data_IF_207859954760
#
_entry.id   IF_207859954760
#
_cell.length_a   1.000
_cell.length_b   1.000
_cell.length_c   1.000
_cell.angle_alpha   90.00
_cell.angle_beta   90.00
_cell.angle_gamma   90.00
#
_symmetry.space_group_name_H-M   'P 1'
#
loop_
_entity.id
_entity.type
_entity.pdbx_description
1 polymer ?
#
# COMPACT_ATOMS: atom_id res chain seq x y z
N UNK A 1 -21.41 -18.71 5.26
CA UNK A 1 -20.71 -17.11 4.21
C UNK A 1 -20.36 -16.35 5.54
N UNK A 2 -18.96 -16.20 5.60
CA UNK A 2 -18.77 -15.34 6.13
C UNK A 2 -18.94 -14.01 5.56
N UNK A 3 -19.73 -12.63 5.67
CA UNK A 3 -19.43 -11.49 5.15
C UNK A 3 -18.21 -11.17 5.10
N UNK A 4 -17.51 -10.91 4.32
CA UNK A 4 -16.27 -9.66 3.80
C UNK A 4 -16.38 -9.11 4.85
N UNK A 5 -15.83 -8.56 5.34
CA UNK A 5 -15.52 -6.93 6.08
C UNK A 5 -15.09 -6.37 5.06
N UNK A 6 -16.00 -5.06 4.69
CA UNK A 6 -15.92 -3.96 3.85
C UNK A 6 -14.55 -3.55 4.89
N UNK A 7 -13.61 -3.26 4.22
CA UNK A 7 -12.50 -2.67 4.67
C UNK A 7 -12.84 -1.40 4.24
N UNK A 8 -13.29 -0.26 4.38
CA UNK A 8 -15.02 0.75 3.93
C UNK A 8 -14.19 1.97 5.11
N UNK A 9 -13.33 2.79 4.76
CA UNK A 9 -13.09 4.01 5.04
C UNK A 9 -13.05 4.26 6.40
N UNK A 10 -12.11 3.78 7.34
CA UNK A 10 -12.12 3.94 8.58
C UNK A 10 -10.68 5.19 8.40
N UNK A 11 -11.17 5.92 9.84
CA UNK A 11 -10.16 6.49 9.25
C UNK A 11 -8.77 6.36 10.04
N UNK A 12 -7.88 6.44 9.92
CA UNK A 12 -6.61 5.85 10.33
C UNK A 12 -6.46 6.67 11.71
N UNK A 13 -5.76 5.97 12.47
CA UNK A 13 -5.51 6.85 14.07
C UNK A 13 -4.46 7.14 13.50
N UNK A 14 -4.14 7.77 13.15
CA UNK A 14 -3.25 8.89 12.46
C UNK A 14 -3.11 10.27 12.70
N UNK A 15 -2.96 11.07 13.62
CA UNK A 15 -2.82 12.55 13.80
C UNK A 15 -2.18 13.21 12.59
N UNK A 16 -1.26 13.15 12.64
CA UNK A 16 -0.33 13.86 11.20
C UNK A 16 -1.46 13.23 9.80
N UNK A 17 -2.06 14.78 9.23
CA UNK A 17 -2.60 14.81 7.92
C UNK A 17 -1.68 14.03 6.91
N UNK A 18 -0.54 14.79 7.04
CA UNK A 18 0.42 14.33 5.74
C UNK A 18 0.78 13.09 5.95
N UNK A 19 0.96 12.13 6.78
CA UNK A 19 1.59 10.70 7.10
C UNK A 19 0.47 9.97 6.98
N UNK A 20 -1.54 10.36 7.14
CA UNK A 20 -2.41 9.68 6.71
C UNK A 20 -3.17 9.88 5.23
N UNK A 21 -2.49 11.40 4.37
CA UNK A 21 -2.20 10.86 3.15
C UNK A 21 -1.19 10.11 2.71
N UNK A 22 -0.34 9.67 2.98
CA UNK A 22 0.64 9.29 2.28
C UNK A 22 0.55 7.98 2.66
N UNK A 23 0.01 7.37 4.01
CA UNK A 23 -0.12 6.23 4.33
C UNK A 23 -1.54 5.68 3.33
N UNK A 24 -2.61 6.57 2.68
CA UNK A 24 -3.40 5.82 1.99
C UNK A 24 -3.12 5.86 0.52
N UNK A 25 -1.81 6.56 -0.40
CA UNK A 25 -1.28 6.10 -1.32
C UNK A 25 -0.14 5.12 -1.31
N UNK A 26 0.06 5.12 -0.09
CA UNK A 26 1.10 3.15 -0.22
C UNK A 26 -0.35 2.41 -0.48
N UNK A 27 -1.49 2.50 0.69
CA UNK A 27 -2.15 1.33 0.31
C UNK A 27 -2.83 1.11 -1.04
N UNK A 28 -3.05 2.26 -1.97
CA UNK A 28 -3.57 2.42 -3.29
C UNK A 28 -2.27 1.50 -4.25
N UNK A 29 -1.28 2.15 -3.94
CA UNK A 29 -0.35 1.11 -4.53
C UNK A 29 0.14 0.12 -4.30
N UNK A 30 0.45 -0.86 -3.09
CA UNK A 30 0.45 -1.89 -2.31
C UNK A 30 -1.32 -2.84 -3.08
N UNK A 31 -2.38 -2.07 -3.23
CA UNK A 31 -3.54 -3.43 -3.67
C UNK A 31 -3.43 -3.16 -5.53
N UNK A 32 -2.29 -2.50 -5.97
CA UNK A 32 -2.27 -2.38 -7.58
C UNK A 32 -1.24 -3.48 -7.97
N UNK A 33 -0.40 -3.50 -7.09
CA UNK A 33 1.14 -4.83 -7.01
C UNK A 33 0.41 -5.83 -6.86
N UNK A 34 -0.63 -6.19 -5.88
CA UNK A 34 -1.23 -7.41 -5.37
C UNK A 34 -2.22 -7.37 -7.27
N UNK A 35 -2.96 -6.65 -7.20
CA UNK A 35 -3.60 -7.04 -8.21
C UNK A 35 -2.72 -7.49 -10.15
N UNK A 36 -1.72 -7.16 -9.87
CA UNK A 36 -0.82 -7.62 -11.05
C UNK A 36 -0.40 -8.72 -10.33
N UNK A 37 -0.26 -9.27 -9.41
CA UNK A 37 0.75 -10.68 -8.99
C UNK A 37 -0.55 -11.47 -9.42
N UNK A 38 -1.60 -10.94 -8.91
CA UNK A 38 -2.86 -12.36 -8.93
C UNK A 38 -2.95 -12.72 -10.47
N UNK A 39 -3.05 -11.66 -11.33
CA UNK A 39 -2.79 -11.54 -12.89
C UNK A 39 -2.18 -12.43 -13.64
N UNK A 40 -0.60 -12.19 -12.90
CA UNK A 40 0.08 -13.23 -13.34
C UNK A 40 -0.02 -14.45 -13.17
N UNK A 41 -0.83 -14.63 -11.52
CA UNK A 41 -0.92 -16.21 -11.75
C UNK A 41 -2.04 -17.09 -12.74
N UNK A 42 -2.91 -16.32 -13.38
CA UNK A 42 -3.37 -17.05 -14.64
C UNK A 42 -2.85 -18.04 -15.91
N UNK A 43 -3.39 -19.27 -15.82
CA UNK A 43 -2.67 -20.22 -16.20
C UNK A 43 -2.97 -19.72 -18.13
N UNK A 44 -3.43 -18.55 -18.40
CA UNK A 44 -3.83 -18.18 -20.02
C UNK A 44 -3.58 -17.02 -20.64
N UNK A 45 -2.26 -16.69 -19.70
CA UNK A 45 -1.52 -14.97 -20.36
C UNK A 45 -1.08 -15.85 -21.87
N UNK A 46 -1.30 -14.35 -22.52
CA UNK A 46 -0.29 -14.63 -24.10
C UNK A 46 1.12 -13.84 -23.10
N UNK A 47 2.12 -13.93 -24.59
CA UNK A 47 3.60 -13.29 -23.96
C UNK A 47 3.40 -11.69 -24.17
N UNK A 48 2.19 -10.97 -25.04
CA UNK A 48 1.97 -9.51 -25.05
C UNK A 48 1.78 -9.72 -23.25
N UNK A 49 0.19 -10.11 -23.37
CA UNK A 49 -0.20 -9.60 -21.73
C UNK A 49 0.82 -10.04 -20.36
N UNK A 50 1.60 -11.02 -20.68
CA UNK A 50 2.63 -11.20 -19.45
C UNK A 50 3.65 -10.23 -19.48
N UNK A 51 4.23 -9.16 -20.88
CA UNK A 51 4.66 -8.56 -20.67
C UNK A 51 4.12 -7.33 -19.97
N UNK A 52 2.87 -6.80 -20.58
CA UNK A 52 2.03 -5.48 -20.11
C UNK A 52 2.19 -5.66 -18.33
N UNK A 53 1.80 -6.64 -17.97
CA UNK A 53 1.79 -6.68 -16.80
C UNK A 53 3.18 -6.70 -15.56
N UNK A 54 3.99 -7.25 -16.41
CA UNK A 54 5.24 -6.98 -15.65
C UNK A 54 5.95 -5.80 -15.98
N UNK A 55 5.77 -4.74 -16.85
CA UNK A 55 6.01 -3.39 -17.11
C UNK A 55 5.11 -2.60 -16.19
N UNK A 56 4.15 -2.73 -15.57
CA UNK A 56 3.20 -2.23 -15.13
C UNK A 56 3.61 -2.48 -13.39
N UNK A 57 4.07 -4.13 -13.15
CA UNK A 57 4.71 -4.43 -11.72
C UNK A 57 5.86 -3.76 -11.34
N UNK A 58 6.35 -3.78 -12.68
CA UNK A 58 8.12 -2.65 -12.53
C UNK A 58 8.00 -1.12 -12.04
N UNK A 59 6.58 -0.45 -12.82
CA UNK A 59 6.26 0.57 -12.89
C UNK A 59 5.85 0.79 -11.25
N UNK A 60 5.08 0.17 -10.69
CA UNK A 60 4.30 0.12 -9.11
C UNK A 60 5.75 -0.31 -8.70
N UNK A 61 6.56 -0.97 -8.56
CA UNK A 61 8.04 -1.13 -7.35
C UNK A 61 8.35 -0.04 -7.54
N UNK A 62 8.78 0.50 -8.54
CA UNK A 62 9.57 1.86 -8.25
C UNK A 62 8.61 2.73 -7.65
N UNK A 63 7.24 2.87 -7.43
CA UNK A 63 6.31 4.17 -6.94
C UNK A 63 6.59 3.73 -5.48
N UNK A 64 6.59 2.50 -5.40
CA UNK A 64 6.12 1.87 -3.74
C UNK A 64 7.76 2.28 -3.26
N UNK A 65 8.76 1.65 -3.78
CA UNK A 65 9.54 2.57 -3.30
C UNK A 65 9.88 4.34 -2.64
N UNK A 66 9.55 4.80 -3.81
CA UNK A 66 9.29 6.50 -3.40
C UNK A 66 7.72 6.82 -2.07
N UNK A 67 7.19 5.96 -2.05
CA UNK A 67 5.95 6.04 -1.15
C UNK A 67 6.72 5.51 0.45
N UNK A 68 7.46 4.75 0.38
CA UNK A 68 8.30 3.95 1.82
C UNK A 68 9.73 5.09 2.04
N UNK A 69 9.95 6.12 1.35
CA UNK A 69 11.31 6.81 1.41
C UNK A 69 11.68 7.39 2.76
N UNK A 70 12.88 7.99 2.90
CA UNK A 70 12.85 9.20 4.13
C UNK A 70 12.18 9.23 4.95
N UNK A 71 11.37 10.19 4.12
CA UNK A 71 10.88 10.85 4.78
C UNK A 71 8.89 10.27 5.44
N UNK A 72 8.82 9.19 4.48
CA UNK A 72 7.68 8.49 4.94
C UNK A 72 7.93 7.75 6.43
N UNK A 73 9.35 7.53 6.45
CA UNK A 73 9.77 6.60 7.63
C UNK A 73 10.06 7.38 8.76
N UNK A 74 10.35 8.71 8.56
CA UNK A 74 10.48 9.76 9.32
C UNK A 74 9.04 10.10 10.23
N UNK A 75 8.20 10.06 9.12
CA UNK A 75 6.74 10.78 9.69
C UNK A 75 6.23 9.92 10.29
N UNK A 76 6.26 8.08 10.39
CA UNK A 76 5.76 6.85 11.01
C UNK A 76 6.89 7.01 12.18
N UNK A 77 8.45 7.05 12.50
CA UNK A 77 8.53 7.04 13.62
C UNK A 77 8.28 8.28 14.47
N UNK A 78 7.88 9.54 14.28
CA UNK A 78 6.89 10.63 14.88
C UNK A 78 6.38 10.45 15.70
N UNK A 79 5.13 9.29 14.56
CA UNK A 79 3.80 9.04 15.48
C UNK A 79 3.76 8.14 15.97
N UNK A 80 5.10 7.57 15.93
CA UNK A 80 4.74 6.38 16.67
C UNK A 80 5.30 7.07 17.99
N UNK A 81 6.49 7.76 18.43
CA UNK A 81 7.14 8.79 19.99
C UNK A 81 5.92 9.31 20.09
N UNK A 82 5.21 9.41 19.02
CA UNK A 82 3.64 10.39 19.94
C UNK A 82 2.56 9.48 20.66
N UNK A 83 2.69 8.90 20.15
CA UNK A 83 1.99 7.37 21.14
C UNK A 83 1.80 7.79 22.96
N UNK A 84 0.46 7.55 23.08
CA UNK A 84 0.53 7.86 25.08
C UNK A 84 1.16 6.73 25.06
N UNK A 85 2.10 6.49 26.14
CA UNK A 85 2.58 5.36 26.88
C UNK A 85 1.14 4.77 27.72
N UNK A 86 1.57 3.63 27.33
CA UNK A 86 -0.07 2.40 28.40
C UNK A 86 0.36 3.00 30.03
N UNK A 87 0.01 3.94 30.19
CA UNK A 87 -0.72 3.91 31.37
C UNK A 87 -1.33 2.91 32.12
N UNK A 88 -0.40 2.22 32.35
CA UNK A 88 -0.93 1.00 33.39
C UNK A 88 -1.57 1.49 35.27
#
# INVERSE_FOLDING_TARGET
MRCGEKSGDRPLAVTNSTLSTLIAELGTECLKVQALINQLQLTSLTANQQAEILAELLAAAVHLHNHCDEDFQTLITQEMENLPDDQD
#
